data_IF_735607620239
#
_entry.id   IF_735607620239
#
_cell.length_a   1.000
_cell.length_b   1.000
_cell.length_c   1.000
_cell.angle_alpha   90.00
_cell.angle_beta   90.00
_cell.angle_gamma   90.00
#
_symmetry.space_group_name_H-M   'P 1'
#
loop_
_entity.id
_entity.type
_entity.pdbx_description
1 polymer ?
#
# COMPACT_ATOMS: atom_id res chain seq x y z
N UNK A 1 -13.41 -12.59 -21.67
CA UNK A 1 -12.97 -11.31 -21.61
C UNK A 1 -11.36 -11.83 -21.77
N UNK A 2 -10.19 -12.00 -22.29
CA UNK A 2 -9.14 -12.01 -22.27
C UNK A 2 -8.55 -11.02 -21.37
N UNK A 3 -7.75 -11.40 -19.93
CA UNK A 3 -7.06 -10.44 -19.41
C UNK A 3 -5.83 -10.30 -19.39
N UNK A 4 -5.37 -9.13 -20.16
CA UNK A 4 -4.42 -8.96 -20.63
C UNK A 4 -3.41 -9.06 -19.99
N UNK A 5 -2.18 -9.88 -19.79
CA UNK A 5 -1.30 -10.54 -18.66
C UNK A 5 -0.02 -9.29 -18.40
N UNK A 6 0.24 -8.47 -19.58
CA UNK A 6 1.38 -7.67 -19.24
C UNK A 6 0.52 -6.21 -18.38
N UNK A 7 -0.80 -5.94 -18.78
CA UNK A 7 -1.59 -4.85 -18.04
C UNK A 7 -1.51 -5.14 -16.22
N UNK A 8 -2.13 -6.46 -15.96
CA UNK A 8 -1.91 -7.36 -14.45
C UNK A 8 -0.57 -7.22 -13.63
N UNK A 9 0.43 -7.02 -14.87
CA UNK A 9 1.73 -7.60 -14.16
C UNK A 9 2.13 -6.07 -13.62
N UNK A 10 1.95 -4.74 -14.72
CA UNK A 10 2.23 -3.42 -14.79
C UNK A 10 1.51 -2.62 -13.21
N UNK A 11 -0.16 -3.57 -13.13
CA UNK A 11 -0.30 -2.45 -12.12
C UNK A 11 0.03 -3.34 -10.84
N UNK A 12 0.41 -4.83 -11.05
CA UNK A 12 0.84 -5.30 -9.45
C UNK A 12 2.18 -4.70 -9.39
N UNK A 13 3.15 -4.21 -10.12
CA UNK A 13 4.02 -3.70 -9.81
C UNK A 13 3.76 -1.71 -9.40
N UNK A 14 2.75 -1.25 -10.11
CA UNK A 14 2.37 0.00 -9.54
C UNK A 14 2.37 -0.12 -8.14
N UNK A 15 1.46 -1.18 -7.65
CA UNK A 15 0.83 -1.20 -6.40
C UNK A 15 1.91 -1.38 -4.77
N UNK A 16 3.11 -2.05 -5.42
CA UNK A 16 4.57 -2.93 -5.16
C UNK A 16 5.40 -1.22 -4.70
N UNK A 17 5.55 -0.48 -5.72
CA UNK A 17 5.55 0.72 -6.13
C UNK A 17 5.29 2.17 -5.24
N UNK A 18 4.20 2.29 -5.09
CA UNK A 18 3.39 3.29 -4.25
C UNK A 18 3.44 2.80 -2.72
N UNK A 19 3.22 1.23 -2.46
CA UNK A 19 3.18 0.71 -1.81
C UNK A 19 4.43 1.04 -0.56
N UNK A 20 5.48 0.72 -0.90
CA UNK A 20 6.68 1.07 -0.65
C UNK A 20 7.04 2.58 -0.15
N UNK A 21 6.58 3.69 -0.94
CA UNK A 21 6.65 4.96 -1.54
C UNK A 21 5.92 5.34 -0.46
N UNK A 22 4.42 4.78 0.50
CA UNK A 22 4.04 4.95 1.27
C UNK A 22 4.07 4.91 2.76
N UNK A 23 4.94 3.54 2.37
CA UNK A 23 5.76 2.65 3.68
C UNK A 23 7.09 3.92 4.27
N UNK A 24 7.63 4.40 3.37
CA UNK A 24 8.82 5.31 3.53
C UNK A 24 8.34 6.39 4.10
N UNK A 25 7.47 7.00 3.67
CA UNK A 25 6.94 8.42 3.69
C UNK A 25 6.10 7.88 5.50
N UNK A 26 5.86 6.70 5.92
CA UNK A 26 4.68 6.91 6.95
C UNK A 26 5.90 6.65 8.14
N UNK A 27 6.99 5.68 7.52
CA UNK A 27 8.39 5.61 8.96
C UNK A 27 9.08 6.95 8.84
N UNK A 28 9.08 7.71 7.77
CA UNK A 28 10.07 9.04 8.29
C UNK A 28 8.89 10.09 8.70
N UNK A 29 7.92 9.75 9.03
CA UNK A 29 6.74 11.24 9.66
C UNK A 29 6.31 10.34 11.07
N UNK A 30 6.35 8.96 11.29
CA UNK A 30 5.80 8.31 12.37
C UNK A 30 6.97 7.28 13.62
N UNK A 31 8.14 7.30 12.91
CA UNK A 31 8.52 6.29 13.36
C UNK A 31 8.34 5.08 13.43
N UNK A 32 8.58 4.55 14.99
CA UNK A 32 8.06 3.21 15.28
C UNK A 32 6.36 2.91 14.80
N UNK A 33 5.56 4.15 15.23
CA UNK A 33 4.29 4.08 14.91
C UNK A 33 3.72 4.10 13.34
N UNK A 34 4.85 3.93 12.88
CA UNK A 34 4.32 4.03 10.63
C UNK A 34 3.35 3.05 10.60
N UNK A 35 3.30 1.55 11.39
CA UNK A 35 2.36 0.67 10.90
C UNK A 35 1.08 1.16 11.67
N UNK A 36 1.01 1.50 12.70
CA UNK A 36 -0.27 1.98 12.93
C UNK A 36 -0.89 2.98 12.24
N UNK A 37 -0.59 4.28 12.27
CA UNK A 37 -0.29 5.11 11.38
C UNK A 37 -1.26 4.45 10.02
N UNK A 38 -0.34 3.48 9.08
CA UNK A 38 -1.29 2.75 7.97
C UNK A 38 -2.31 1.86 8.30
N UNK A 39 -2.54 1.27 9.52
CA UNK A 39 -3.61 0.59 9.80
C UNK A 39 -4.65 1.19 9.96
N UNK A 40 -4.38 2.47 10.78
CA UNK A 40 -5.76 3.67 10.55
C UNK A 40 -6.00 4.11 9.93
N UNK A 41 -4.70 4.61 8.72
CA UNK A 41 -5.32 5.00 7.21
C UNK A 41 -6.77 4.01 6.48
N UNK A 42 -5.70 2.91 6.96
CA UNK A 42 -6.78 1.58 5.52
C UNK A 42 -7.85 1.45 6.60
N UNK A 43 -8.68 1.66 7.97
CA UNK A 43 -9.87 1.38 8.43
C UNK A 43 -10.44 2.35 8.19
N UNK A 44 -10.04 3.68 7.07
CA UNK A 44 -10.94 5.03 6.71
C UNK A 44 -11.89 4.11 5.27
N UNK A 45 -13.34 4.51 5.87
CA UNK A 45 -14.12 3.97 5.04
C UNK A 45 -14.09 4.67 3.29
N UNK A 46 -13.71 5.68 3.27
CA UNK A 46 -13.38 6.88 1.96
C UNK A 46 -12.68 6.22 1.14
N UNK A 47 -11.93 4.97 1.10
CA UNK A 47 -10.64 4.82 0.39
C UNK A 47 -10.83 4.56 -0.89
N UNK A 48 -10.46 4.74 -2.12
CA UNK A 48 -10.37 3.70 -3.38
C UNK A 48 -10.35 2.69 -3.27
N UNK A 49 -11.17 1.89 -4.20
CA UNK A 49 -10.02 0.42 -4.43
C UNK A 49 -8.66 0.14 -4.56
N UNK A 50 -7.93 1.12 -5.15
CA UNK A 50 -6.98 1.04 -5.45
C UNK A 50 -6.16 1.62 -4.21
N UNK A 51 -6.66 2.88 -3.50
CA UNK A 51 -5.93 3.06 -2.39
C UNK A 51 -5.96 2.20 -1.20
N UNK A 52 -7.14 1.42 -0.93
CA UNK A 52 -7.40 -0.08 -0.24
C UNK A 52 -5.82 -1.00 -0.38
N UNK A 53 -5.73 -1.35 -1.78
CA UNK A 53 -4.54 -2.14 -2.11
C UNK A 53 -3.76 -2.23 -1.37
N UNK A 54 -3.26 -0.64 -1.87
CA UNK A 54 -1.80 0.15 -1.89
C UNK A 54 -1.71 0.15 -0.10
N UNK A 55 -2.55 0.38 0.50
CA UNK A 55 -2.01 0.83 2.10
C UNK A 55 -1.90 -0.96 2.44
N UNK A 56 -2.86 -2.00 2.32
CA UNK A 56 -2.86 -3.33 2.13
C UNK A 56 -1.66 -3.70 2.43
N UNK A 57 -1.01 -3.50 1.19
CA UNK A 57 0.50 -3.69 0.62
C UNK A 57 1.41 -3.07 1.49
N UNK A 58 1.16 -1.78 2.00
CA UNK A 58 1.80 -0.80 2.58
C UNK A 58 2.23 -1.66 4.24
N UNK A 59 1.15 -1.85 4.75
CA UNK A 59 0.63 -2.84 5.95
C UNK A 59 1.86 -3.69 6.39
N UNK A 60 1.49 -5.04 5.14
CA UNK A 60 2.02 -6.26 4.56
C UNK A 60 3.57 -5.93 4.47
N UNK A 61 4.63 -4.51 4.15
CA UNK A 61 5.74 -4.11 3.77
C UNK A 61 6.41 -3.62 5.30
N UNK A 62 5.52 -3.19 6.38
CA UNK A 62 5.78 -2.69 7.51
C UNK A 62 5.76 -3.74 8.29
N UNK A 63 5.60 -4.73 8.59
CA UNK A 63 4.78 -6.01 9.14
C UNK A 63 6.37 -6.64 9.01
N UNK A 64 7.04 -6.25 8.16
CA UNK A 64 8.15 -7.51 7.62
C UNK A 64 9.63 -6.82 7.36
N UNK A 65 9.42 -5.32 7.98
CA UNK A 65 10.17 -4.42 7.92
C UNK A 65 10.69 -4.44 9.01
#
# INVERSE_FOLDING_TARGET
MIVNPVRLYNRWRRVQQEAAKEAEMLQRRHGEAALEAARAKLARENLTSWGRRVLQKTVKVLEKA
#
